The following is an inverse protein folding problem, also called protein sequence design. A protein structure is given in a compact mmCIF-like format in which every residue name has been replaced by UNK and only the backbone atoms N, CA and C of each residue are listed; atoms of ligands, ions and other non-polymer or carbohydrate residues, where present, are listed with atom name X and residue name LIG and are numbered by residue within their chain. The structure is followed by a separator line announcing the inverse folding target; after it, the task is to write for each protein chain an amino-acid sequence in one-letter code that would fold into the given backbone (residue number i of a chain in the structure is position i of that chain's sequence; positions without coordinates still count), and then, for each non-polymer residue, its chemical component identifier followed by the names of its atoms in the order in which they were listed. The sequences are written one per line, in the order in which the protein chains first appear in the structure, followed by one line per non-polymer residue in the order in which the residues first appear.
data_IF_181743099650
#
_entry.id   IF_181743099650
#
_cell.length_a   1.000
_cell.length_b   1.000
_cell.length_c   1.000
_cell.angle_alpha   90.00
_cell.angle_beta   90.00
_cell.angle_gamma   90.00
#
_symmetry.space_group_name_H-M   'P 1'
#
loop_
_entity.id
_entity.type
_entity.pdbx_description
1 polymer ?
#
# COMPACT_ATOMS: atom_id res chain seq x y z
N UNK A 1 4.36 -3.98 -11.60
CA UNK A 1 4.61 -3.02 -10.56
C UNK A 1 5.05 -1.34 -11.33
N UNK A 2 4.77 -0.32 -10.61
CA UNK A 2 5.42 1.06 -11.39
C UNK A 2 6.62 1.35 -10.76
N UNK A 3 7.59 2.31 -11.46
CA UNK A 3 9.40 2.35 -10.91
C UNK A 3 9.02 3.39 -11.46
N UNK A 4 9.18 4.25 -12.01
CA UNK A 4 9.28 5.88 -12.22
C UNK A 4 8.06 6.66 -13.06
N UNK A 5 7.96 7.97 -12.27
CA UNK A 5 7.06 8.78 -12.56
C UNK A 5 8.07 10.37 -13.20
N UNK A 6 7.26 10.44 -14.20
CA UNK A 6 8.40 11.98 -15.01
C UNK A 6 6.66 12.37 -15.15
N UNK A 7 7.38 13.94 -15.12
CA UNK A 7 6.02 14.79 -16.17
C UNK A 7 7.30 16.00 -16.36
N UNK A 8 7.23 16.27 -17.84
CA UNK A 8 7.81 16.89 -19.03
C UNK A 8 7.07 17.91 -19.62
N UNK A 9 7.46 19.24 -19.45
CA UNK A 9 6.92 20.43 -20.18
C UNK A 9 7.27 20.20 -22.01
N UNK A 10 5.63 20.11 -22.49
CA UNK A 10 5.70 19.39 -23.93
C UNK A 10 6.77 20.00 -25.04
N UNK A 11 6.93 22.00 -24.52
CA UNK A 11 7.15 22.31 -25.37
C UNK A 11 8.45 22.72 -25.17
N UNK A 12 9.10 23.10 -24.13
CA UNK A 12 10.49 22.83 -23.62
C UNK A 12 11.28 21.67 -23.41
N UNK A 13 10.78 20.60 -23.23
CA UNK A 13 11.10 19.49 -22.50
C UNK A 13 11.49 19.37 -21.11
N UNK A 14 11.42 20.70 -20.50
CA UNK A 14 12.17 20.77 -19.08
C UNK A 14 10.84 19.94 -18.01
N UNK A 15 11.98 19.30 -17.29
CA UNK A 15 11.38 18.82 -16.34
C UNK A 15 10.49 18.97 -14.83
N UNK A 16 9.35 18.61 -14.96
CA UNK A 16 8.59 19.53 -14.12
C UNK A 16 8.38 18.92 -12.81
N UNK A 17 8.78 17.41 -12.81
CA UNK A 17 8.78 17.08 -11.61
C UNK A 17 9.04 15.30 -11.82
N UNK A 18 9.39 14.78 -10.84
CA UNK A 18 10.10 13.00 -11.21
C UNK A 18 9.68 12.37 -9.47
N UNK A 19 9.37 10.94 -9.82
CA UNK A 19 9.30 10.44 -8.46
C UNK A 19 10.44 8.69 -9.07
N UNK A 20 10.66 8.37 -8.47
CA UNK A 20 11.56 6.96 -8.45
C UNK A 20 10.64 5.77 -7.32
N UNK A 21 10.32 5.12 -7.46
CA UNK A 21 9.27 4.56 -6.78
C UNK A 21 10.03 3.13 -6.47
N UNK A 22 10.84 2.52 -7.46
CA UNK A 22 11.85 1.01 -7.37
C UNK A 22 13.27 1.78 -7.92
N UNK A 23 14.19 1.05 -7.08
CA UNK A 23 15.57 1.15 -6.83
C UNK A 23 16.28 1.11 -8.32
N UNK A 24 15.98 0.40 -9.23
CA UNK A 24 16.27 0.01 -10.69
C UNK A 24 16.81 1.11 -11.36
N UNK A 25 15.89 2.73 -10.50
CA UNK A 25 16.15 3.55 -11.82
C UNK A 25 17.17 5.03 -10.90
N UNK A 26 17.36 4.72 -9.47
CA UNK A 26 17.81 5.68 -8.32
C UNK A 26 19.18 6.69 -9.57
N UNK A 27 19.61 5.65 -10.00
CA UNK A 27 21.18 5.98 -11.23
C UNK A 27 20.54 6.83 -12.15
N UNK A 28 19.62 6.55 -12.89
CA UNK A 28 19.43 7.40 -13.70
C UNK A 28 19.20 8.84 -13.93
N UNK A 29 19.84 9.45 -14.89
CA UNK A 29 19.83 10.96 -14.54
C UNK A 29 18.37 11.38 -15.50
N UNK A 30 17.26 11.97 -14.61
CA UNK A 30 15.87 12.45 -15.44
C UNK A 30 16.23 13.28 -16.42
N UNK A 31 17.03 13.74 -16.48
CA UNK A 31 17.51 14.90 -18.03
C UNK A 31 17.81 14.00 -19.34
N UNK A 32 18.45 13.03 -19.16
CA UNK A 32 18.14 11.56 -19.98
C UNK A 32 17.40 11.16 -20.65
N UNK A 33 16.36 10.92 -19.62
CA UNK A 33 14.99 10.20 -19.85
C UNK A 33 14.03 11.50 -20.72
N UNK A 34 13.88 12.58 -20.44
CA UNK A 34 13.92 13.92 -20.79
C UNK A 34 13.79 14.06 -22.08
N UNK A 35 15.34 14.10 -22.60
CA UNK A 35 15.93 14.15 -23.49
C UNK A 35 15.50 13.13 -24.45
N UNK A 36 15.54 12.01 -24.09
CA UNK A 36 15.16 10.62 -25.08
C UNK A 36 13.31 11.33 -25.69
N UNK A 37 12.92 11.44 -24.30
CA UNK A 37 10.92 11.27 -24.42
C UNK A 37 10.88 12.78 -25.44
N UNK A 38 11.59 13.56 -25.55
CA UNK A 38 11.49 14.64 -26.95
C UNK A 38 12.45 14.17 -28.01
N UNK A 39 13.15 13.47 -28.47
CA UNK A 39 13.85 12.77 -29.35
C UNK A 39 12.48 11.96 -29.78
N UNK A 40 11.99 11.27 -29.64
CA UNK A 40 11.24 10.33 -29.75
C UNK A 40 10.04 10.94 -30.66
N UNK A 41 9.58 12.38 -29.34
CA UNK A 41 8.08 12.74 -29.31
C UNK A 41 8.56 13.17 -31.09
N UNK A 42 9.58 13.90 -31.62
CA UNK A 42 10.32 14.44 -32.59
C UNK A 42 9.96 13.86 -34.04
N UNK A 43 10.69 12.27 -33.71
CA UNK A 43 11.02 11.32 -34.38
C UNK A 43 9.69 10.85 -34.88
N UNK A 44 8.74 11.02 -34.11
CA UNK A 44 7.12 10.28 -34.03
C UNK A 44 5.91 11.68 -34.99
N UNK A 45 6.61 12.79 -34.94
CA UNK A 45 6.14 13.68 -35.79
C UNK A 45 6.53 13.77 -36.86
N UNK A 46 7.60 13.60 -37.16
CA UNK A 46 8.45 13.52 -38.61
C UNK A 46 7.88 12.40 -39.40
N UNK A 47 7.80 11.01 -38.80
CA UNK A 47 7.33 9.94 -38.93
C UNK A 47 5.41 9.98 -39.29
N UNK A 48 4.67 11.23 -39.13
CA UNK A 48 3.11 11.65 -38.78
C UNK A 48 2.62 9.82 -38.15
N UNK A 49 3.02 9.60 -37.03
CA UNK A 49 2.58 8.43 -36.29
C UNK A 49 1.71 9.12 -35.37
N UNK A 50 1.61 10.71 -35.13
CA UNK A 50 0.86 11.31 -34.24
C UNK A 50 1.77 11.24 -32.51
N UNK A 51 0.85 11.33 -31.60
CA UNK A 51 1.91 11.39 -30.22
C UNK A 51 2.07 9.92 -29.66
N UNK A 52 3.31 9.97 -29.21
CA UNK A 52 4.41 8.69 -28.62
C UNK A 52 2.57 8.55 -27.75
N UNK A 53 2.00 6.64 -27.39
CA UNK A 53 1.26 7.03 -26.16
C UNK A 53 1.85 5.90 -25.55
N UNK A 54 2.83 4.47 -26.24
CA UNK A 54 3.95 3.87 -24.88
C UNK A 54 4.94 3.41 -25.73
N UNK A 55 5.78 2.60 -25.44
CA UNK A 55 6.66 1.70 -26.02
C UNK A 55 7.22 0.92 -24.65
N UNK A 56 7.64 -0.39 -25.37
CA UNK A 56 7.78 -1.13 -24.09
C UNK A 56 9.60 -2.42 -25.11
N UNK A 57 9.78 -2.18 -23.46
CA UNK A 57 11.18 -3.03 -23.54
C UNK A 57 11.41 -4.27 -23.33
N UNK A 58 12.97 -5.16 -23.06
CA UNK A 58 12.68 -6.09 -22.66
C UNK A 58 11.76 -6.67 -21.27
N UNK A 59 12.07 -5.41 -19.87
CA UNK A 59 11.46 -5.94 -18.68
C UNK A 59 10.51 -5.21 -18.65
N UNK A 60 10.41 -3.91 -18.77
CA UNK A 60 9.69 -2.62 -18.65
C UNK A 60 8.81 -2.28 -20.12
N UNK A 61 7.35 -1.63 -19.65
CA UNK A 61 6.76 -0.62 -20.13
C UNK A 61 6.48 0.71 -20.25
N UNK A 62 7.08 1.33 -21.11
CA UNK A 62 6.69 3.03 -20.59
C UNK A 62 5.76 3.48 -21.31
N UNK A 63 4.85 4.26 -20.75
CA UNK A 63 3.01 5.03 -20.69
C UNK A 63 3.60 6.12 -20.83
N UNK A 64 2.92 6.86 -22.28
CA UNK A 64 2.92 8.20 -22.06
C UNK A 64 1.81 8.74 -22.53
N UNK A 65 1.32 9.79 -21.07
CA UNK A 65 -0.37 10.37 -21.86
C UNK A 65 0.28 12.02 -21.65
N UNK A 66 -0.19 12.47 -22.69
CA UNK A 66 -0.45 14.43 -22.63
C UNK A 66 -1.60 14.72 -22.55
N UNK A 67 -1.38 15.76 -21.34
CA UNK A 67 -2.60 16.69 -21.22
C UNK A 67 -1.82 18.18 -21.38
N UNK A 68 -2.69 18.44 -21.98
CA UNK A 68 -2.49 20.33 -22.31
C UNK A 68 -0.81 20.64 -22.64
N UNK A 69 -0.43 21.30 -21.71
CA UNK A 69 1.29 21.29 -22.02
C UNK A 69 2.52 20.28 -21.37
N UNK A 70 1.36 19.24 -20.72
CA UNK A 70 2.79 18.39 -19.94
C UNK A 70 2.47 16.40 -20.64
N UNK A 71 3.45 16.46 -20.68
CA UNK A 71 3.88 14.77 -21.11
C UNK A 71 3.80 14.20 -19.67
N UNK A 72 3.03 13.10 -19.14
CA UNK A 72 3.35 12.23 -17.87
C UNK A 72 3.55 10.92 -18.73
N UNK A 73 4.64 10.43 -17.88
CA UNK A 73 5.31 8.92 -18.32
C UNK A 73 5.93 8.27 -17.02
N UNK A 74 5.32 7.42 -17.26
CA UNK A 74 5.15 6.17 -16.26
C UNK A 74 5.80 4.87 -16.90
N UNK A 75 6.84 4.41 -16.19
CA UNK A 75 7.57 3.29 -16.31
C UNK A 75 6.70 2.51 -15.63
N UNK A 76 6.25 0.77 -16.15
CA UNK A 76 5.90 -0.27 -15.15
C UNK A 76 6.69 -1.51 -15.68
N UNK A 77 6.24 -2.18 -15.11
CA UNK A 77 7.06 -3.72 -15.76
C UNK A 77 5.91 -4.10 -16.88
N UNK A 78 6.53 -5.09 -18.13
CA UNK A 78 6.21 -5.42 -18.74
C UNK A 78 4.95 -6.01 -18.73
N UNK A 79 4.34 -6.62 -18.22
CA UNK A 79 3.16 -7.46 -17.83
C UNK A 79 2.09 -6.94 -16.98
N UNK A 80 2.22 -5.13 -16.32
CA UNK A 80 1.34 -4.76 -16.01
C UNK A 80 0.16 -4.07 -17.02
N UNK A 81 -0.70 -3.92 -16.99
CA UNK A 81 -1.80 -3.36 -17.78
C UNK A 81 -1.93 -2.14 -18.22
N UNK A 82 -1.96 -1.93 -19.61
CA UNK A 82 -1.62 -0.83 -19.96
C UNK A 82 -2.45 0.18 -19.52
N UNK A 83 -3.72 0.05 -19.43
CA UNK A 83 -5.33 0.44 -19.33
C UNK A 83 -5.01 1.30 -18.15
N UNK A 84 -4.88 0.27 -17.91
CA UNK A 84 -4.04 1.02 -15.92
C UNK A 84 -3.45 1.92 -16.10
N UNK A 85 -2.28 1.82 -16.55
CA UNK A 85 -0.61 2.81 -16.37
C UNK A 85 -1.02 4.23 -17.19
N UNK A 86 -2.05 4.16 -18.57
CA UNK A 86 -2.93 5.02 -19.02
C UNK A 86 -3.64 6.17 -17.98
N UNK A 87 -5.01 5.39 -17.07
CA UNK A 87 -5.64 5.76 -16.61
C UNK A 87 -4.93 6.92 -15.42
N UNK A 88 -3.67 6.13 -14.49
CA UNK A 88 -3.12 6.86 -13.84
C UNK A 88 -2.09 8.24 -14.54
N UNK A 89 -2.01 7.87 -15.39
CA UNK A 89 -0.93 9.28 -16.20
C UNK A 89 -1.81 10.51 -16.26
N UNK A 90 -3.34 9.68 -16.80
CA UNK A 90 -4.16 10.73 -16.82
C UNK A 90 -4.86 11.27 -15.38
N UNK A 91 -4.91 10.74 -14.57
CA UNK A 91 -5.27 11.41 -13.26
C UNK A 91 -4.40 12.37 -12.97
N UNK A 92 -2.93 12.09 -12.88
CA UNK A 92 -1.47 12.61 -12.47
C UNK A 92 -1.78 14.17 -13.18
N UNK A 93 -1.47 14.04 -14.48
CA UNK A 93 -1.53 15.08 -15.36
C UNK A 93 -2.65 16.32 -15.39
N UNK A 94 -4.15 15.61 -14.96
CA UNK A 94 -5.35 16.42 -14.41
C UNK A 94 -5.22 16.91 -13.52
N UNK A 95 -4.85 16.56 -12.28
CA UNK A 95 -4.21 16.99 -10.72
C UNK A 95 -3.45 18.31 -11.21
N UNK A 96 -2.08 17.59 -11.96
CA UNK A 96 -1.16 18.99 -12.04
C UNK A 96 -1.73 20.05 -12.76
N UNK A 97 -2.53 19.81 -13.76
CA UNK A 97 -2.98 20.90 -14.69
C UNK A 97 -3.62 21.87 -13.77
N UNK A 98 -4.85 20.86 -13.19
CA UNK A 98 -5.93 21.76 -12.17
C UNK A 98 -4.82 22.99 -11.06
N UNK A 99 -3.70 22.15 -10.60
CA UNK A 99 -3.34 22.90 -9.75
C UNK A 99 -2.27 23.99 -10.16
N UNK A 100 -1.51 23.95 -11.29
CA UNK A 100 -0.43 24.67 -11.81
C UNK A 100 -0.52 25.11 -12.98
N UNK A 101 -0.80 26.58 -13.40
CA UNK A 101 -0.75 27.44 -14.37
C UNK A 101 1.04 27.41 -14.93
N UNK A 102 0.63 26.62 -15.97
CA UNK A 102 1.96 26.14 -17.08
C UNK A 102 2.32 27.23 -18.22
N UNK A 103 1.07 28.68 -18.65
CA UNK A 103 1.37 29.34 -19.47
C UNK A 103 2.35 30.45 -19.30
N UNK A 104 2.70 30.09 -17.61
CA UNK A 104 3.93 31.27 -17.62
C UNK A 104 5.21 30.45 -16.89
N UNK A 105 5.50 29.23 -17.47
CA UNK A 105 6.89 28.52 -16.95
C UNK A 105 8.07 28.51 -17.65
N UNK A 106 9.07 29.11 -17.02
CA UNK A 106 10.26 29.72 -17.92
C UNK A 106 11.85 28.62 -17.15
N UNK A 107 11.48 27.48 -16.41
CA UNK A 107 12.28 26.79 -15.92
C UNK A 107 12.59 26.92 -13.79
N UNK A 108 13.11 25.90 -13.14
CA UNK A 108 12.83 24.56 -13.37
C UNK A 108 12.08 23.88 -11.38
N UNK A 109 11.87 22.92 -11.52
CA UNK A 109 11.37 22.01 -10.84
C UNK A 109 11.45 21.76 -9.32
N UNK A 110 11.76 23.23 -8.70
CA UNK A 110 11.68 22.96 -7.08
C UNK A 110 10.65 23.55 -6.43
N UNK A 111 9.42 23.86 -7.59
CA UNK A 111 8.22 24.54 -6.79
C UNK A 111 6.87 23.69 -6.67
N UNK A 112 7.19 22.45 -6.88
CA UNK A 112 5.93 21.25 -7.08
C UNK A 112 5.95 20.37 -5.59
N UNK A 113 6.48 21.15 -4.98
CA UNK A 113 6.67 19.87 -3.60
C UNK A 113 5.31 19.74 -2.72
N UNK A 114 4.54 20.73 -3.32
CA UNK A 114 3.61 20.41 -2.68
C UNK A 114 2.41 19.17 -3.60
N UNK A 115 2.85 19.13 -5.05
CA UNK A 115 2.41 17.81 -5.23
C UNK A 115 2.43 16.73 -5.33
N UNK A 116 3.58 16.30 -4.44
CA UNK A 116 4.37 14.79 -3.91
C UNK A 116 2.95 13.91 -3.20
N UNK A 117 2.36 14.84 -2.22
CA UNK A 117 1.25 14.23 -1.77
C UNK A 117 0.11 13.88 -1.92
N UNK A 118 -0.42 14.37 -3.67
CA UNK A 118 -1.32 14.70 -4.32
C UNK A 118 -0.94 13.40 -5.11
N UNK A 119 0.26 13.39 -5.92
CA UNK A 119 0.83 11.78 -5.99
C UNK A 119 0.65 10.47 -5.85
N UNK A 120 1.11 10.92 -4.34
CA UNK A 120 1.20 10.11 -3.65
C UNK A 120 -0.09 9.28 -3.08
N UNK A 121 -1.28 9.81 -3.13
CA UNK A 121 -2.69 9.59 -3.05
C UNK A 121 -3.37 9.41 -4.12
N UNK A 122 -2.99 9.36 -5.56
CA UNK A 122 -3.23 8.80 -6.49
C UNK A 122 -2.40 7.64 -6.72
N UNK A 123 -1.34 7.37 -6.99
CA UNK A 123 -0.55 6.29 -6.51
C UNK A 123 -1.06 5.19 -5.75
N UNK A 124 -1.24 5.74 -4.36
CA UNK A 124 -1.79 4.76 -3.51
C UNK A 124 -3.26 4.21 -4.02
N UNK A 125 -4.19 4.43 -4.67
CA UNK A 125 -5.14 4.25 -5.56
C UNK A 125 -5.04 2.69 -6.15
N UNK A 126 -3.73 2.65 -7.09
CA UNK A 126 -3.27 2.13 -8.28
C UNK A 126 -1.77 1.44 -8.14
N UNK A 127 -1.98 0.64 -7.56
CA UNK A 127 -0.26 -0.06 -7.48
C UNK A 127 -0.28 -0.41 -6.02
N UNK A 128 -1.22 -1.73 -5.57
CA UNK A 128 -1.45 -2.62 -4.03
C UNK A 128 -0.57 -3.72 -4.63
N UNK A 129 1.07 -4.02 -4.67
CA UNK A 129 0.97 -5.28 -4.94
C UNK A 129 1.10 -6.28 -3.48
N UNK A 130 0.24 -7.08 -3.97
CA UNK A 130 -0.32 -8.68 -3.41
C UNK A 130 0.71 -9.06 -2.66
N UNK A 131 1.68 -9.39 -1.42
CA UNK A 131 2.79 -10.20 -1.07
C UNK A 131 2.27 -11.25 -0.18
N UNK A 132 1.15 -11.87 -0.01
CA UNK A 132 0.64 -13.00 0.42
C UNK A 132 -0.38 -13.30 0.55
N UNK A 133 -1.39 -14.03 -0.17
CA UNK A 133 -2.24 -14.56 -0.22
C UNK A 133 -2.74 -16.22 0.66
N UNK A 134 -3.50 -16.23 1.53
CA UNK A 134 -3.81 -17.75 1.65
C UNK A 134 -5.05 -17.83 2.55
N UNK A 135 -6.05 -18.94 2.80
CA UNK A 135 -7.04 -19.33 3.43
C UNK A 135 -6.40 -19.35 4.92
N UNK A 136 -7.89 -18.56 5.57
CA UNK A 136 -8.06 -18.26 6.91
C UNK A 136 -8.55 -19.26 8.10
N UNK A 137 -7.84 -19.65 9.25
CA UNK A 137 -8.35 -21.16 9.77
C UNK A 137 -9.86 -20.55 10.57
N UNK A 138 -9.74 -19.26 10.93
CA UNK A 138 -10.94 -18.98 11.20
C UNK A 138 -11.89 -18.75 10.69
N UNK A 139 -13.21 -19.51 10.99
CA UNK A 139 -14.95 -19.29 10.22
C UNK A 139 -15.63 -18.38 10.23
N UNK A 140 -15.13 -17.32 11.21
CA UNK A 140 -15.78 -16.36 11.79
C UNK A 140 -15.58 -14.89 10.63
N UNK A 141 -14.52 -15.34 10.08
CA UNK A 141 -13.70 -14.15 9.31
C UNK A 141 -13.69 -14.57 7.77
N UNK A 142 -14.65 -13.62 7.31
CA UNK A 142 -14.65 -13.55 5.77
C UNK A 142 -13.21 -13.30 5.08
N UNK A 143 -12.41 -11.92 5.57
CA UNK A 143 -11.41 -12.22 5.57
C UNK A 143 -10.76 -10.86 5.75
N UNK A 144 -9.25 -11.38 6.18
CA UNK A 144 -8.68 -9.90 6.59
C UNK A 144 -7.45 -9.38 6.24
N UNK A 145 -7.63 -8.17 5.20
CA UNK A 145 -6.44 -7.84 4.87
C UNK A 145 -5.52 -6.53 5.89
N UNK A 146 -4.10 -6.31 5.74
CA UNK A 146 -3.11 -5.82 5.94
C UNK A 146 -2.59 -5.54 5.01
N UNK A 147 -2.12 -4.51 5.03
CA UNK A 147 -1.08 -3.07 3.87
C UNK A 147 -0.50 -2.32 4.34
N UNK A 148 1.11 -1.88 3.97
CA UNK A 148 1.62 -0.42 4.01
C UNK A 148 2.10 0.40 3.11
N UNK A 149 1.42 1.30 3.59
CA UNK A 149 1.79 2.61 2.56
C UNK A 149 2.84 3.36 2.49
N UNK A 150 3.84 2.63 2.69
CA UNK A 150 5.20 3.08 2.53
C UNK A 150 5.53 2.52 1.15
N UNK A 151 5.44 1.13 1.70
CA UNK A 151 5.43 -0.05 0.35
C UNK A 151 4.65 -0.92 -0.53
N UNK A 152 3.38 0.22 -0.23
CA UNK A 152 2.27 -0.16 -1.26
C UNK A 152 1.77 -1.66 -1.44
N UNK A 153 2.08 -2.36 -0.18
CA UNK A 153 1.75 -3.64 -0.46
C UNK A 153 0.45 -4.22 0.70
N UNK A 154 -0.07 -5.54 0.19
CA UNK A 154 -0.78 -5.90 0.79
C UNK A 154 -0.79 -7.19 1.45
N UNK A 155 -1.54 -7.95 2.26
CA UNK A 155 -1.25 -9.11 2.25
C UNK A 155 -2.91 -9.61 2.51
N UNK A 156 -3.36 -10.67 2.29
CA UNK A 156 -4.11 -11.11 2.39
C UNK A 156 -4.72 -12.55 3.00
N UNK A 157 -5.77 -12.60 3.99
CA UNK A 157 -6.03 -13.75 4.58
C UNK A 157 -7.57 -13.92 4.35
N UNK A 158 -8.20 -15.16 3.78
CA UNK A 158 -9.42 -14.99 3.42
C UNK A 158 -10.52 -16.69 3.72
N UNK A 159 -11.78 -16.74 4.01
CA UNK A 159 -12.29 -18.13 3.92
C UNK A 159 -12.86 -17.99 2.72
N UNK A 160 -13.48 -17.20 1.81
CA UNK A 160 -14.20 -16.54 0.67
C UNK A 160 -13.25 -15.76 0.15
N UNK A 161 -13.36 -15.92 -1.62
CA UNK A 161 -12.30 -15.61 -2.53
C UNK A 161 -12.52 -14.48 -3.18
N UNK A 162 -14.51 -14.27 -3.08
CA UNK A 162 -14.80 -13.35 -3.71
C UNK A 162 -14.96 -11.62 -3.30
N UNK A 163 -13.69 -11.08 -2.92
CA UNK A 163 -13.60 -10.00 -2.54
C UNK A 163 -12.60 -8.62 -3.02
N UNK A 164 -13.26 -7.42 -3.60
CA UNK A 164 -12.46 -6.98 -4.28
C UNK A 164 -11.41 -6.15 -3.02
N UNK A 165 -10.32 -6.69 -3.12
CA UNK A 165 -9.02 -6.07 -2.07
C UNK A 165 -8.77 -4.43 -2.38
N UNK A 166 -8.74 -4.43 -3.82
CA UNK A 166 -8.44 -2.94 -3.87
C UNK A 166 -9.60 -1.55 -3.54
N UNK A 167 -10.68 -1.78 -3.69
CA UNK A 167 -11.85 -1.67 -3.28
C UNK A 167 -11.72 -1.63 -1.83
N UNK A 168 -11.75 -1.99 -0.54
CA UNK A 168 -11.65 -2.27 0.30
C UNK A 168 -10.07 -1.23 0.60
N UNK A 169 -9.31 -1.29 0.39
CA UNK A 169 -8.41 -0.66 0.80
C UNK A 169 -8.35 0.56 0.90
N UNK A 170 -9.08 1.25 -0.53
CA UNK A 170 -9.39 2.85 -1.39
C UNK A 170 -10.41 2.99 0.28
N UNK A 171 -11.23 1.99 0.42
CA UNK A 171 -12.23 2.72 1.17
C UNK A 171 -11.97 2.52 2.24
N UNK A 172 -10.92 1.75 3.45
CA UNK A 172 -10.02 2.12 4.24
C UNK A 172 -9.23 3.63 4.38
N UNK A 173 -8.61 4.08 3.25
CA UNK A 173 -7.93 5.35 2.68
C UNK A 173 -8.94 6.56 3.46
N UNK A 174 -10.17 6.26 2.28
CA UNK A 174 -10.96 7.63 2.74
C UNK A 174 -11.69 7.59 3.41
N UNK A 175 -12.06 6.92 4.94
CA UNK A 175 -12.75 6.50 5.78
C UNK A 175 -11.70 7.46 7.22
N UNK A 176 -10.80 6.78 6.71
CA UNK A 176 -9.77 6.96 8.36
C UNK A 176 -8.76 8.00 8.16
N UNK A 177 -9.28 9.35 7.33
CA UNK A 177 -8.21 10.31 6.84
C UNK A 177 -8.78 11.28 8.01
N UNK A 178 -10.02 11.57 8.66
CA UNK A 178 -10.62 12.09 9.57
C UNK A 178 -10.42 11.63 11.69
N UNK A 179 -9.59 12.10 12.03
CA UNK A 179 -9.75 11.62 13.61
C UNK A 179 -9.80 10.32 13.78
N UNK A 180 -10.25 9.10 13.18
CA UNK A 180 -10.48 8.32 13.75
C UNK A 180 -9.71 6.98 13.17
N UNK A 181 -9.27 6.62 13.87
CA UNK A 181 -8.22 5.21 13.36
C UNK A 181 -8.92 3.79 13.20
N UNK A 182 -10.36 3.61 13.51
CA UNK A 182 -11.47 2.44 13.21
C UNK A 182 -12.79 3.19 13.09
N UNK A 183 -13.26 2.45 11.95
CA UNK A 183 -14.59 2.16 11.43
C UNK A 183 -15.11 1.07 11.34
N UNK A 184 -16.32 1.18 11.99
CA UNK A 184 -16.91 -0.09 11.54
C UNK A 184 -18.19 0.10 10.87
N UNK A 185 -18.39 -0.63 9.94
CA UNK A 185 -19.80 -0.24 8.82
C UNK A 185 -20.52 -1.65 8.60
N UNK A 186 -21.95 -2.22 8.46
CA UNK A 186 -22.83 -2.88 8.37
C UNK A 186 -23.36 -3.13 6.51
N UNK A 187 -23.02 -4.04 5.92
CA UNK A 187 -23.05 -4.12 4.88
C UNK A 187 -23.52 -5.28 4.60
N UNK A 188 -25.49 -5.37 3.83
CA UNK A 188 -26.33 -6.35 3.85
C UNK A 188 -25.83 -8.03 4.29
N UNK A 189 -24.97 -8.48 4.29
CA UNK A 189 -24.39 -9.66 4.51
C UNK A 189 -22.76 -9.77 5.58
N UNK A 190 -22.23 -8.62 5.69
CA UNK A 190 -21.16 -8.65 6.66
C UNK A 190 -20.72 -7.15 7.26
N UNK A 191 -19.94 -7.67 8.42
CA UNK A 191 -19.66 -6.35 8.91
C UNK A 191 -18.06 -5.78 8.88
N UNK A 192 -17.75 -4.85 8.28
CA UNK A 192 -16.87 -4.36 7.79
C UNK A 192 -15.56 -3.46 8.46
N UNK A 193 -14.86 -3.72 8.70
CA UNK A 193 -14.10 -2.99 10.10
C UNK A 193 -12.73 -2.45 9.46
N UNK A 194 -12.75 -0.83 8.78
CA UNK A 194 -11.78 -0.42 8.32
C UNK A 194 -10.70 0.16 9.50
N UNK A 195 -9.69 -0.26 9.41
CA UNK A 195 -8.25 0.53 10.48
C UNK A 195 -7.23 0.66 10.00
N UNK A 196 -6.88 2.33 10.49
CA UNK A 196 -5.51 2.82 9.83
C UNK A 196 -4.35 2.98 10.99
N UNK A 197 -3.51 3.13 11.36
CA UNK A 197 -2.41 3.51 11.86
C UNK A 197 -1.04 3.75 11.66
N UNK A 198 -0.77 5.00 11.74
CA UNK A 198 0.05 6.05 10.80
C UNK A 198 -0.10 5.63 9.31
N UNK A 199 0.98 4.83 8.56
CA UNK A 199 1.38 4.08 7.36
C UNK A 199 1.11 2.90 7.03
N UNK A 200 0.05 2.42 8.83
CA UNK A 200 -0.38 0.69 8.63
C UNK A 200 -1.81 0.49 8.88
N UNK A 201 -2.28 -0.20 7.69
CA UNK A 201 -4.01 -0.47 7.38
C UNK A 201 -4.24 -1.60 7.36
N UNK A 202 -5.55 -1.88 7.32
CA UNK A 202 -6.17 -3.65 7.71
C UNK A 202 -7.52 -3.16 7.72
N UNK A 203 -8.25 -4.35 7.07
CA UNK A 203 -10.02 -4.59 6.78
C UNK A 203 -9.81 -6.16 7.39
N UNK A 204 -11.37 -5.83 8.36
CA UNK A 204 -11.43 -7.33 9.16
C UNK A 204 -12.91 -7.12 8.44
N UNK A 205 -13.55 -8.49 7.80
CA UNK A 205 -14.43 -9.07 7.23
C UNK A 205 -15.32 -9.99 8.08
N UNK A 206 -16.14 -10.14 8.61
CA UNK A 206 -16.69 -10.94 9.27
C UNK A 206 -18.10 -11.11 9.06
N UNK A 207 -18.90 -12.56 9.14
CA UNK A 207 -20.14 -12.25 9.36
C UNK A 207 -20.76 -11.71 10.74
N UNK A 208 -22.31 -11.26 9.84
CA UNK A 208 -23.28 -10.32 10.99
C UNK A 208 -23.41 -11.51 11.63
N UNK A 209 -23.41 -12.47 11.98
CA UNK A 209 -24.41 -13.64 12.80
C UNK A 209 -23.13 -13.78 13.51
N UNK A 210 -21.93 -13.38 13.48
CA UNK A 210 -20.73 -13.73 14.88
C UNK A 210 -21.42 -13.21 15.93
N UNK A 211 -21.00 -13.49 17.18
CA UNK A 211 -21.50 -13.32 18.72
C UNK A 211 -20.77 -11.64 18.77
N UNK A 212 -21.23 -10.75 19.24
CA UNK A 212 -20.91 -9.25 19.15
C UNK A 212 -19.48 -9.54 20.31
N UNK A 213 -19.45 -10.64 21.41
CA UNK A 213 -18.14 -10.58 22.52
C UNK A 213 -16.79 -10.93 21.24
N UNK A 214 -17.35 -11.63 20.47
CA UNK A 214 -15.70 -12.13 19.29
C UNK A 214 -15.73 -11.12 17.73
N UNK A 215 -16.84 -10.44 17.92
CA UNK A 215 -16.52 -9.62 16.82
C UNK A 215 -15.38 -8.27 17.71
N UNK A 216 -15.64 -7.95 19.03
CA UNK A 216 -15.22 -7.47 19.65
C UNK A 216 -14.06 -7.88 19.92
N UNK A 217 -13.38 -8.96 20.00
CA UNK A 217 -12.17 -9.30 20.27
C UNK A 217 -11.47 -9.42 19.09
N UNK A 218 -12.09 -10.15 17.97
CA UNK A 218 -11.12 -9.83 16.37
C UNK A 218 -11.00 -8.51 16.27
N UNK A 219 -11.87 -7.43 16.35
CA UNK A 219 -11.17 -6.00 16.28
C UNK A 219 -10.43 -5.68 16.88
N UNK A 220 -10.35 -5.58 18.59
CA UNK A 220 -9.40 -5.56 19.12
C UNK A 220 -7.88 -6.24 18.89
N UNK A 221 -7.98 -7.70 18.32
CA UNK A 221 -6.77 -8.32 18.35
C UNK A 221 -6.52 -7.54 16.35
N UNK A 222 -6.65 -7.39 15.43
CA UNK A 222 -6.34 -6.78 14.68
C UNK A 222 -6.16 -5.07 14.63
N UNK A 223 -6.37 -4.51 15.62
CA UNK A 223 -6.18 -3.13 15.38
C UNK A 223 -4.69 -3.08 16.38
N UNK A 224 -4.57 -4.46 17.23
CA UNK A 224 -3.21 -4.52 17.65
C UNK A 224 -1.99 -4.71 16.72
N UNK A 225 -2.62 -6.08 15.59
CA UNK A 225 -2.38 -6.44 14.42
C UNK A 225 -1.56 -5.13 13.97
N UNK A 226 -2.69 -4.16 13.11
CA UNK A 226 -1.81 -3.41 12.19
C UNK A 226 -0.94 -1.84 13.15
N UNK A 227 -1.15 -1.93 14.47
CA UNK A 227 -0.74 -0.87 15.20
C UNK A 227 1.03 -1.00 15.14
N UNK A 228 1.07 -2.79 15.45
CA UNK A 228 2.22 -3.44 15.38
C UNK A 228 2.96 -4.45 14.74
N UNK A 229 2.16 -4.09 13.11
CA UNK A 229 2.46 -5.19 12.27
C UNK A 229 3.86 -5.20 11.87
N UNK A 230 4.41 -4.59 11.45
CA UNK A 230 6.02 -4.31 11.76
C UNK A 230 6.92 -4.97 12.99
N UNK A 231 6.47 -5.21 13.80
CA UNK A 231 7.17 -5.07 15.04
C UNK A 231 7.06 -6.63 15.69
N UNK A 232 8.30 -6.95 16.58
CA UNK A 232 8.75 -7.92 17.14
C UNK A 232 8.62 -7.87 18.42
N UNK A 233 8.71 -9.15 19.38
CA UNK A 233 8.23 -9.50 20.67
C UNK A 233 9.24 -10.26 21.11
N UNK A 234 9.04 -9.48 22.87
CA UNK A 234 10.15 -10.45 23.51
C UNK A 234 9.47 -10.81 25.07
N UNK A 235 9.13 -12.13 25.20
CA UNK A 235 8.40 -11.87 26.44
C UNK A 235 9.45 -11.43 27.39
N UNK A 236 9.33 -10.56 28.58
CA UNK A 236 10.33 -9.90 29.30
C UNK A 236 11.00 -10.89 30.45
N UNK A 237 12.58 -10.58 30.66
CA UNK A 237 13.55 -10.89 30.96
C UNK A 237 12.93 -11.19 32.68
N UNK A 238 12.64 -12.18 33.12
CA UNK A 238 12.27 -12.57 34.31
C UNK A 238 10.52 -12.70 34.68
N UNK A 239 10.07 -12.41 34.02
CA UNK A 239 8.48 -12.35 33.57
C UNK A 239 8.12 -13.55 33.26
N UNK A 240 9.04 -14.58 32.58
CA UNK A 240 8.47 -15.88 32.26
C UNK A 240 7.75 -16.47 33.20
N UNK A 241 7.95 -16.84 34.59
CA UNK A 241 6.88 -17.48 35.46
C UNK A 241 5.68 -16.93 35.82
N UNK A 242 5.93 -15.31 35.67
CA UNK A 242 4.50 -14.59 35.68
C UNK A 242 3.59 -14.94 34.28
N UNK A 243 4.44 -15.21 33.22
CA UNK A 243 3.69 -15.26 32.02
C UNK A 243 2.75 -16.77 32.39
N UNK A 244 3.50 -17.63 32.59
CA UNK A 244 3.19 -19.19 32.87
C UNK A 244 2.29 -19.36 33.70
N UNK A 245 2.31 -18.46 34.85
CA UNK A 245 0.46 -18.77 35.87
C UNK A 245 -0.32 -17.89 35.27
N UNK A 246 -0.22 -17.32 33.81
CA UNK A 246 -1.89 -16.57 33.29
C UNK A 246 -1.61 -17.55 32.22
N UNK A 247 -1.12 -18.09 31.49
CA UNK A 247 -1.25 -18.73 30.00
C UNK A 247 -0.92 -19.85 29.97
N UNK A 248 -1.25 -21.15 29.59
CA UNK A 248 -1.02 -22.89 29.60
C UNK A 248 0.53 -22.61 28.52
N UNK A 249 1.45 -23.80 29.55
CA UNK A 249 2.67 -23.58 29.06
C UNK A 249 3.17 -24.01 27.56
N UNK A 250 2.14 -24.41 27.09
CA UNK A 250 2.19 -24.99 24.97
C UNK A 250 2.06 -23.35 24.76
N UNK A 251 1.04 -22.74 25.40
CA UNK A 251 1.24 -21.28 24.70
C UNK A 251 2.10 -20.53 24.78
N UNK A 252 2.59 -20.10 25.59
CA UNK A 252 4.19 -19.27 25.98
C UNK A 252 4.99 -20.03 25.00
N UNK A 253 5.36 -21.49 25.26
CA UNK A 253 6.30 -21.88 24.09
C UNK A 253 6.14 -22.07 22.89
N UNK A 254 5.05 -21.42 22.17
CA UNK A 254 4.65 -21.42 20.81
C UNK A 254 4.69 -19.78 20.60
N UNK A 255 4.46 -19.06 21.56
CA UNK A 255 5.02 -17.15 21.71
C UNK A 255 6.33 -17.26 21.35
N UNK A 256 7.09 -17.83 22.50
CA UNK A 256 8.67 -18.04 22.26
C UNK A 256 9.63 -18.44 21.06
N UNK A 257 8.95 -19.21 20.62
CA UNK A 257 9.24 -19.88 19.16
C UNK A 257 9.35 -19.24 17.94
N UNK A 258 8.23 -17.54 18.17
CA UNK A 258 8.47 -16.42 17.63
C UNK A 258 8.72 -15.44 17.45
N UNK A 259 9.39 -15.14 18.64
CA UNK A 259 9.70 -13.64 19.12
C UNK A 259 10.78 -13.15 18.60
N UNK A 260 11.42 -13.26 17.46
CA UNK A 260 12.17 -12.85 16.52
C UNK A 260 11.40 -12.54 15.57
N UNK A 261 10.08 -12.53 15.24
CA UNK A 261 9.57 -12.64 13.94
C UNK A 261 8.92 -11.25 14.53
N UNK A 262 8.12 -10.47 13.03
CA UNK A 262 7.68 -9.39 13.20
C UNK A 262 6.04 -10.00 13.24
N UNK A 263 4.65 -9.58 13.71
CA UNK A 263 3.39 -9.90 14.03
C UNK A 263 3.18 -10.17 12.44
N UNK A 264 3.05 -9.95 11.68
CA UNK A 264 2.68 -9.65 10.03
C UNK A 264 3.47 -10.97 9.70
N UNK A 265 4.64 -11.54 9.79
CA UNK A 265 5.10 -12.94 9.44
C UNK A 265 4.51 -14.18 10.24
N UNK A 266 4.30 -13.91 11.76
CA UNK A 266 3.95 -14.93 12.74
C UNK A 266 2.25 -15.09 12.01
N UNK A 267 1.46 -14.29 11.33
CA UNK A 267 -0.08 -14.36 11.04
C UNK A 267 0.19 -14.89 9.70
N UNK A 268 1.17 -14.81 8.99
CA UNK A 268 1.61 -15.38 7.59
C UNK A 268 1.91 -16.57 7.62
N UNK A 269 2.87 -17.53 8.80
CA UNK A 269 3.17 -18.82 8.70
C UNK A 269 1.73 -19.24 9.61
N UNK A 270 1.14 -19.07 10.55
CA UNK A 270 0.32 -19.75 11.11
C UNK A 270 -0.76 -19.30 10.47
N UNK A 271 -1.48 -18.76 10.21
CA UNK A 271 -2.88 -18.46 9.29
C UNK A 271 -4.09 -18.22 10.05
N UNK A 272 -3.28 -17.99 11.61
CA UNK A 272 -4.80 -17.95 12.53
C UNK A 272 -4.22 -16.88 13.37
N UNK A 273 -5.50 -16.25 13.82
CA UNK A 273 -5.17 -15.18 15.03
C UNK A 273 -4.93 -15.13 16.23
N UNK A 274 -5.32 -16.24 16.94
CA UNK A 274 -5.25 -16.57 18.11
C UNK A 274 -4.04 -16.47 18.51
N UNK A 275 -2.42 -16.90 17.83
CA UNK A 275 -1.64 -16.63 18.28
C UNK A 275 -1.01 -14.84 18.58
N UNK A 276 -1.37 -14.17 17.85
CA UNK A 276 -1.20 -12.78 17.80
C UNK A 276 -2.25 -12.50 18.91
N UNK A 277 -3.17 -13.06 18.99
CA UNK A 277 -4.44 -12.58 20.31
C UNK A 277 -3.54 -12.85 21.68
N UNK A 278 -2.84 -13.79 22.14
CA UNK A 278 -1.88 -14.75 22.85
C UNK A 278 -0.96 -13.44 23.04
N UNK A 279 -0.61 -12.87 22.49
CA UNK A 279 0.83 -11.85 22.48
C UNK A 279 -0.11 -10.24 22.56
N UNK A 280 -1.27 -9.76 22.07
CA UNK A 280 -1.82 -9.32 22.52
C UNK A 280 -2.32 -8.78 24.11
N UNK A 281 -3.07 -10.36 24.61
CA UNK A 281 -3.06 -10.23 26.32
C UNK A 281 -2.02 -10.20 26.81
N UNK A 282 -0.96 -10.96 26.41
CA UNK A 282 0.68 -10.95 27.67
C UNK A 282 0.66 -9.37 27.28
N UNK A 283 0.49 -8.39 25.71
CA UNK A 283 1.03 -6.93 25.90
C UNK A 283 0.04 -6.20 27.28
N UNK A 284 -1.15 -6.75 26.92
CA UNK A 284 -2.35 -5.83 28.36
C UNK A 284 -1.79 -5.96 29.30
N UNK A 285 -0.79 -7.20 30.04
CA UNK A 285 -0.19 -7.21 30.98
C UNK A 285 0.88 -6.96 31.62
N UNK A 286 1.65 -6.09 30.41
CA UNK A 286 3.18 -5.70 30.63
C UNK A 286 4.13 -6.70 30.35
N UNK A 287 3.83 -7.87 29.68
CA UNK A 287 4.57 -9.20 29.76
C UNK A 287 5.74 -9.21 28.72
N UNK A 288 5.32 -8.26 27.77
CA UNK A 288 6.19 -8.74 26.76
C UNK A 288 6.29 -7.12 26.44
N UNK A 289 8.33 -7.37 25.57
CA UNK A 289 8.34 -6.06 24.93
C UNK A 289 8.04 -5.83 23.79
N UNK A 290 7.78 -4.84 22.78
CA UNK A 290 7.72 -4.64 21.28
C UNK A 290 8.66 -4.02 20.95
N UNK A 291 9.70 -4.28 19.97
CA UNK A 291 10.17 -3.63 19.51
C UNK A 291 10.25 -3.48 17.30
N UNK A 292 10.22 -2.38 17.17
CA UNK A 292 10.10 -1.99 15.84
C UNK A 292 10.82 -2.85 15.18
N UNK A 293 10.95 -3.75 13.99
CA UNK A 293 12.48 -4.59 13.48
C UNK A 293 13.30 -3.70 12.62
#
# INVERSE_FOLDING_TARGET
MLHYLMLVHRETGGLLFEKRLSKTFNDLPAELLSNMMIALNDFSKMMKIGDLSNFISLEFKVIISAIEKVSIVIVMDKNDSEEIGKKIALEIGEAFSKQYDLSSIVHPVNEFTQFETEIKAILSKLIWEKRFDAKIEDESIIALLFFDLHDMVYSRLYSNSNIDDQALIEKTLKVTDDDITEVTLVEKDRVVQLLRYESFGGVLLTHPEAPKRDLDRLQKTVSFLIKYLDCQFTIKEGLEKAALSLFPKEVIAKIQSHSHKSLQNILIETKNLNLIEDIRRLKLRELVNITRS
#
